data_IF_637656514180
#
_entry.id   IF_637656514180
#
_cell.length_a   1.000
_cell.length_b   1.000
_cell.length_c   1.000
_cell.angle_alpha   90.00
_cell.angle_beta   90.00
_cell.angle_gamma   90.00
#
_symmetry.space_group_name_H-M   'P 1'
#
loop_
_entity.id
_entity.type
_entity.pdbx_description
1 polymer ?
#
# COMPACT_ATOMS: atom_id res chain seq x y z
N UNK A 1 20.93 0.28 5.91
CA UNK A 1 20.53 -0.44 4.68
C UNK A 1 19.10 -0.18 4.64
N UNK A 2 18.50 0.54 3.43
CA UNK A 2 17.16 0.94 3.90
C UNK A 2 16.19 0.29 3.44
N UNK A 3 15.49 -0.39 5.00
CA UNK A 3 14.51 -0.59 4.71
C UNK A 3 13.03 -0.70 4.37
N UNK A 4 12.65 0.61 4.08
CA UNK A 4 11.59 1.36 3.03
C UNK A 4 11.71 0.99 1.55
N UNK A 5 12.88 1.10 1.40
CA UNK A 5 13.45 0.57 -0.04
C UNK A 5 13.03 -0.81 -0.84
N UNK A 6 13.06 -1.67 0.29
CA UNK A 6 13.06 -3.27 0.78
C UNK A 6 11.57 -2.87 0.39
N UNK A 7 10.83 -2.92 1.41
CA UNK A 7 9.41 -2.48 1.41
C UNK A 7 9.10 -2.17 0.31
N UNK A 8 9.10 -0.73 -0.53
CA UNK A 8 8.41 -0.72 -1.77
C UNK A 8 8.97 -1.52 -3.14
N UNK A 9 10.11 -2.43 -2.90
CA UNK A 9 10.14 -3.30 -3.82
C UNK A 9 9.38 -4.51 -3.85
N UNK A 10 9.04 -4.62 -2.60
CA UNK A 10 8.56 -6.22 -2.02
C UNK A 10 6.93 -5.40 -2.74
N UNK A 11 6.16 -4.43 -2.19
CA UNK A 11 4.62 -3.67 -2.51
C UNK A 11 4.80 -3.92 -4.20
N UNK A 12 5.85 -3.05 -4.65
CA UNK A 12 5.81 -3.40 -6.32
C UNK A 12 5.92 -4.87 -6.99
N UNK A 13 6.31 -5.87 -6.49
CA UNK A 13 6.38 -6.95 -6.92
C UNK A 13 4.64 -7.97 -6.63
N UNK A 14 4.22 -7.00 -4.98
CA UNK A 14 2.81 -7.67 -5.08
C UNK A 14 1.88 -7.28 -6.14
N UNK A 15 1.98 -5.71 -6.07
CA UNK A 15 0.97 -4.61 -7.22
C UNK A 15 1.27 -5.36 -8.32
N UNK A 16 2.69 -5.78 -8.66
CA UNK A 16 2.08 -6.29 -10.13
C UNK A 16 1.63 -7.97 -10.43
N UNK A 17 2.03 -8.33 -9.39
CA UNK A 17 1.22 -10.02 -9.24
C UNK A 17 -0.66 -10.04 -9.62
N UNK A 18 -0.80 -8.76 -8.76
CA UNK A 18 -2.27 -8.80 -7.87
C UNK A 18 -2.95 -8.20 -9.56
N UNK A 19 -2.50 -7.49 -10.06
CA UNK A 19 -2.50 -6.39 -11.38
C UNK A 19 -2.76 -7.48 -12.50
N UNK A 20 -2.09 -8.92 -12.52
CA UNK A 20 -1.83 -9.39 -13.70
C UNK A 20 -2.58 -10.77 -13.37
N UNK A 21 -2.85 -10.75 -12.49
CA UNK A 21 -4.12 -11.26 -11.93
C UNK A 21 -5.68 -10.93 -12.05
N UNK A 22 -5.81 -9.92 -11.67
CA UNK A 22 -6.76 -8.80 -12.57
C UNK A 22 -6.74 -8.87 -13.94
N UNK A 23 -5.83 -9.02 -14.83
CA UNK A 23 -5.94 -9.03 -16.39
C UNK A 23 -6.23 -10.18 -17.01
N UNK A 24 -5.67 -11.77 -16.05
CA UNK A 24 -6.36 -12.57 -16.35
C UNK A 24 -7.60 -13.28 -16.42
N UNK A 25 -7.97 -12.28 -15.26
CA UNK A 25 -9.58 -12.93 -14.98
C UNK A 25 -10.23 -11.72 -14.84
N UNK A 26 -10.37 -11.08 -16.24
CA UNK A 26 -11.45 -9.40 -15.61
C UNK A 26 -12.94 -9.54 -15.42
N UNK A 27 -13.46 -10.43 -15.58
CA UNK A 27 -14.54 -10.51 -15.40
C UNK A 27 -15.21 -11.87 -13.73
N UNK A 28 -14.19 -12.70 -13.86
CA UNK A 28 -14.25 -13.28 -12.71
C UNK A 28 -13.27 -13.25 -11.43
N UNK A 29 -12.64 -11.66 -11.29
CA UNK A 29 -12.14 -11.44 -10.44
C UNK A 29 -13.13 -11.01 -9.81
N UNK A 30 -12.74 -11.68 -8.04
CA UNK A 30 -13.64 -11.45 -7.37
C UNK A 30 -13.55 -9.48 -6.72
N UNK A 31 -14.49 -9.38 -6.32
CA UNK A 31 -14.74 -7.39 -5.73
C UNK A 31 -13.83 -7.24 -4.64
N UNK A 32 -13.33 -8.13 -3.87
CA UNK A 32 -12.56 -8.31 -2.55
C UNK A 32 -11.18 -7.85 -3.31
N UNK A 33 -10.71 -8.60 -4.07
CA UNK A 33 -9.50 -8.27 -4.83
C UNK A 33 -8.86 -7.05 -5.41
N UNK A 34 -10.20 -6.34 -5.72
CA UNK A 34 -10.00 -4.75 -6.36
C UNK A 34 -9.92 -3.76 -4.58
N UNK A 35 -10.82 -4.16 -3.90
CA UNK A 35 -10.66 -3.38 -2.18
C UNK A 35 -9.57 -3.75 -2.48
N UNK A 36 -8.78 -4.67 -1.92
CA UNK A 36 -6.93 -5.07 -1.87
C UNK A 36 -5.99 -4.40 -2.61
N UNK A 37 -6.45 -4.11 -3.79
CA UNK A 37 -5.63 -3.45 -4.55
C UNK A 37 -5.20 -2.06 -4.72
N UNK A 38 -6.83 -1.58 -3.67
CA UNK A 38 -6.99 -0.27 -3.58
C UNK A 38 -6.35 0.16 -2.34
N UNK A 39 -6.33 -0.29 -1.39
CA UNK A 39 -5.91 -0.54 -0.12
C UNK A 39 -4.48 -0.62 -0.45
N UNK A 40 -3.69 -1.59 -1.11
CA UNK A 40 -2.18 -1.60 -1.69
C UNK A 40 -1.50 -0.53 -2.38
N UNK A 41 -2.23 0.49 -3.31
CA UNK A 41 -1.81 1.54 -4.02
C UNK A 41 -1.86 2.90 -3.25
N UNK A 42 -3.18 2.63 -1.76
CA UNK A 42 -2.82 3.94 -1.21
C UNK A 42 -2.01 3.94 -0.53
N UNK A 43 -1.07 2.08 -0.04
CA UNK A 43 -0.07 1.93 1.09
C UNK A 43 1.13 2.40 0.34
N UNK A 44 0.86 2.04 -0.83
CA UNK A 44 2.66 1.87 -1.97
C UNK A 44 2.58 3.61 -1.79
N UNK A 45 1.50 4.41 -1.95
CA UNK A 45 1.73 5.94 -2.36
C UNK A 45 2.27 6.51 -0.86
N UNK A 46 1.48 5.87 0.24
CA UNK A 46 2.04 6.42 1.67
C UNK A 46 3.67 5.63 1.53
N UNK A 47 4.12 4.89 1.54
CA UNK A 47 5.55 4.32 1.60
C UNK A 47 6.35 5.26 0.67
N UNK A 48 5.78 5.52 -1.02
CA UNK A 48 6.22 7.05 -1.44
C UNK A 48 6.70 7.99 -0.74
N UNK A 49 5.71 8.80 -0.17
CA UNK A 49 5.76 10.13 0.49
C UNK A 49 7.14 9.87 1.52
N UNK A 50 7.09 8.73 2.74
CA UNK A 50 7.66 8.69 3.79
C UNK A 50 8.96 8.38 3.33
N UNK A 51 9.34 7.63 2.44
CA UNK A 51 10.63 7.56 1.82
C UNK A 51 11.45 8.42 0.63
N UNK A 52 10.37 9.60 0.15
CA UNK A 52 10.54 11.26 -0.41
C UNK A 52 10.42 11.79 0.89
N UNK A 53 10.35 11.62 1.97
CA UNK A 53 10.39 12.58 3.28
C UNK A 53 12.02 12.40 3.91
N UNK A 54 12.30 10.75 3.56
CA UNK A 54 13.91 10.55 4.29
C UNK A 54 14.65 11.09 3.43
N UNK A 55 14.58 10.75 2.36
CA UNK A 55 15.11 11.19 1.23
C UNK A 55 15.97 13.08 1.74
N UNK A 56 14.63 13.53 2.29
CA UNK A 56 14.75 15.30 2.30
C UNK A 56 15.46 15.46 3.32
N UNK A 57 15.12 14.38 4.68
CA UNK A 57 16.00 14.86 5.92
C UNK A 57 17.20 14.26 6.10
N UNK A 58 17.24 13.30 5.46
CA UNK A 58 19.14 13.13 5.24
C UNK A 58 19.86 13.73 4.00
N UNK A 59 20.08 14.52 3.70
CA UNK A 59 20.71 15.43 3.24
C UNK A 59 22.43 15.47 3.30
N UNK A 60 22.59 14.96 4.20
CA UNK A 60 24.20 14.58 4.45
C UNK A 60 24.86 13.55 4.26
N UNK A 61 23.73 12.24 3.58
CA UNK A 61 24.20 11.01 2.80
C UNK A 61 23.88 10.90 1.20
N UNK A 62 24.25 12.09 0.77
CA UNK A 62 23.00 11.93 -0.69
C UNK A 62 23.94 11.19 -1.70
N UNK A 63 23.65 9.50 -1.59
CA UNK A 63 23.88 8.72 -2.71
C UNK A 63 23.34 9.24 -3.96
N UNK A 64 23.60 9.38 -4.93
CA UNK A 64 22.95 9.68 -6.00
C UNK A 64 21.32 9.04 -6.63
N UNK A 65 21.87 7.98 -6.57
CA UNK A 65 20.99 6.49 -6.36
C UNK A 65 19.26 6.72 -5.90
N UNK A 66 19.49 7.54 -4.42
CA UNK A 66 17.97 7.82 -4.23
C UNK A 66 16.91 8.56 -4.78
N UNK A 67 17.16 9.84 -5.49
CA UNK A 67 16.31 10.64 -6.31
C UNK A 67 15.52 9.64 -7.39
N UNK A 68 16.60 9.06 -7.95
CA UNK A 68 16.36 7.80 -9.19
C UNK A 68 15.46 7.07 -9.17
N UNK A 69 15.62 6.46 -7.64
CA UNK A 69 14.79 5.14 -7.05
C UNK A 69 13.43 5.59 -6.74
N UNK A 70 13.68 6.93 -6.22
CA UNK A 70 11.99 7.76 -5.65
C UNK A 70 11.18 7.95 -6.98
N UNK A 71 11.97 8.14 -8.25
CA UNK A 71 11.44 8.88 -9.46
C UNK A 71 10.95 7.48 -10.37
N UNK A 72 11.72 6.46 -10.22
CA UNK A 72 11.14 4.96 -10.32
C UNK A 72 9.95 4.64 -9.94
N UNK A 73 9.60 4.59 -8.54
CA UNK A 73 8.17 4.33 -8.01
C UNK A 73 7.32 4.89 -7.84
N UNK A 74 7.48 6.26 -8.14
CA UNK A 74 6.05 7.31 -8.71
C UNK A 74 5.90 6.89 -9.82
N UNK A 75 7.03 6.60 -11.02
CA UNK A 75 6.83 6.22 -12.60
C UNK A 75 5.80 4.91 -12.46
N UNK A 76 6.44 4.19 -11.67
CA UNK A 76 5.65 2.72 -11.35
C UNK A 76 4.11 2.73 -10.64
N UNK A 77 4.52 3.88 -9.98
CA UNK A 77 2.57 4.14 -9.11
C UNK A 77 1.08 4.51 -10.05
N UNK A 78 2.14 5.48 -10.87
CA UNK A 78 1.04 6.23 -12.06
C UNK A 78 1.13 4.89 -12.99
N UNK A 79 1.42 4.11 -13.44
CA UNK A 79 1.40 2.92 -14.44
C UNK A 79 0.56 1.64 -13.93
N UNK A 80 0.60 1.68 -12.59
CA UNK A 80 -0.16 0.31 -11.80
C UNK A 80 -1.90 1.22 -11.73
N UNK A 81 -1.69 2.85 -11.37
CA UNK A 81 -2.95 3.44 -11.11
C UNK A 81 -3.75 3.39 -12.76
N UNK A 82 -2.83 3.67 -13.57
CA UNK A 82 -3.90 3.23 -14.87
C UNK A 82 -4.32 2.17 -15.25
N UNK A 83 -3.22 1.32 -15.02
CA UNK A 83 -3.90 -0.41 -15.48
C UNK A 83 -4.67 -0.32 -14.97
N UNK A 84 -4.72 -0.35 -13.66
CA UNK A 84 -5.99 -0.80 -12.62
C UNK A 84 -7.28 -0.07 -13.00
N UNK A 85 -7.51 1.47 -13.36
CA UNK A 85 -8.37 2.03 -14.03
C UNK A 85 -8.43 1.80 -15.36
N UNK A 86 -7.78 1.16 -16.25
CA UNK A 86 -8.06 0.94 -17.48
C UNK A 86 -9.15 -1.16 -17.40
N UNK A 87 -8.66 -1.66 -16.27
CA UNK A 87 -8.85 -2.93 -15.97
C UNK A 87 -10.55 -3.34 -15.56
N UNK A 88 -10.57 -2.07 -14.41
CA UNK A 88 -11.71 -1.69 -13.60
C UNK A 88 -13.07 -1.63 -15.12
N UNK A 89 -12.47 -0.11 -15.64
CA UNK A 89 -13.63 0.40 -16.65
C UNK A 89 -13.87 -1.08 -17.79
N UNK A 90 -12.82 -1.75 -17.81
CA UNK A 90 -12.99 -2.87 -19.02
C UNK A 90 -14.46 -4.43 -18.67
N UNK A 91 -14.23 -4.23 -16.86
CA UNK A 91 -14.92 -5.09 -16.39
C UNK A 91 -16.54 -4.20 -16.18
N UNK A 92 -16.59 -3.13 -16.30
CA UNK A 92 -17.62 -2.54 -16.36
C UNK A 92 -18.20 -2.37 -17.48
N UNK A 93 -17.37 -1.70 -18.40
CA UNK A 93 -18.48 -2.38 -19.83
C UNK A 93 -18.26 -3.36 -20.58
N UNK A 94 -18.00 -4.29 -20.03
CA UNK A 94 -17.97 -5.96 -20.32
C UNK A 94 -19.74 -6.40 -19.67
N UNK A 95 -19.85 -5.79 -18.19
CA UNK A 95 -20.68 -6.56 -17.33
C UNK A 95 -22.20 -5.39 -17.79
N UNK A 96 -21.77 -4.31 -18.53
CA UNK A 96 -22.55 -3.85 -19.12
C UNK A 96 -23.48 -4.09 -20.14
N UNK A 97 -21.99 -4.56 -21.59
CA UNK A 97 -22.46 -5.24 -22.24
C UNK A 97 -23.26 -6.45 -22.46
N UNK A 98 -22.70 -7.33 -21.29
CA UNK A 98 -23.52 -8.74 -20.93
C UNK A 98 -25.46 -7.88 -20.70
N UNK A 99 -25.40 -7.09 -20.06
CA UNK A 99 -26.71 -6.91 -19.23
C UNK A 99 -27.34 -6.05 -20.73
N UNK A 100 -27.01 -5.13 -21.43
CA UNK A 100 -27.75 -5.01 -22.83
C UNK A 100 -28.01 -6.24 -23.70
N UNK A 101 -26.87 -7.14 -23.87
CA UNK A 101 -27.37 -8.49 -24.63
C UNK A 101 -28.54 -9.31 -23.86
N UNK A 102 -28.77 -9.18 -22.53
CA UNK A 102 -29.87 -10.09 -21.87
C UNK A 102 -30.93 -9.16 -22.21
N UNK A 103 -31.28 -7.89 -21.94
CA UNK A 103 -31.86 -6.96 -22.51
C UNK A 103 -32.52 -6.79 -24.40
N UNK A 104 -31.58 -7.53 -24.88
CA UNK A 104 -31.78 -7.08 -26.53
C UNK A 104 -32.25 -8.66 -27.10
N UNK A 105 -31.43 -9.81 -26.28
CA UNK A 105 -31.70 -11.01 -26.94
C UNK A 105 -33.53 -11.73 -26.57
N UNK A 106 -33.84 -10.67 -25.78
CA UNK A 106 -35.12 -11.56 -25.39
C UNK A 106 -35.89 -9.95 -26.23
N UNK A 107 -36.10 -9.02 -26.99
CA UNK A 107 -36.54 -8.47 -27.79
C UNK A 107 -37.24 -9.14 -28.99
N UNK A 108 -36.79 -10.01 -29.21
CA UNK A 108 -36.63 -11.29 -30.73
C UNK A 108 -37.80 -11.69 -30.40
N UNK A 109 -38.82 -11.88 -29.31
CA UNK A 109 -39.83 -12.08 -29.35
C UNK A 109 -41.40 -11.50 -28.77
N UNK A 110 -40.82 -10.29 -28.93
CA UNK A 110 -42.32 -9.09 -29.11
C UNK A 110 -42.19 -8.53 -30.69
N UNK A 111 -43.02 -9.11 -31.45
CA UNK A 111 -43.33 -8.06 -32.35
C UNK A 111 -43.06 -6.91 -32.13
N UNK A 112 -42.19 -6.11 -33.39
CA UNK A 112 -41.95 -4.68 -33.43
C UNK A 112 -43.09 -3.34 -34.08
N UNK A 113 -44.25 -3.91 -33.55
CA UNK A 113 -45.02 -3.30 -34.73
C UNK A 113 -46.41 -2.59 -33.08
N UNK A 114 -46.63 -1.28 -32.82
CA UNK A 114 -47.01 -0.77 -32.40
C UNK A 114 -48.45 -0.47 -32.46
N UNK A 115 -48.71 -1.01 -33.71
CA UNK A 115 -50.06 -0.73 -34.13
C UNK A 115 -50.63 -2.75 -34.59
N UNK A 116 -50.36 -3.03 -34.30
CA UNK A 116 -50.33 -4.93 -34.35
C UNK A 116 -51.52 -5.18 -33.59
N UNK A 117 -51.79 -4.24 -31.96
CA UNK A 117 -52.98 -4.34 -31.31
C UNK A 117 -54.39 -4.78 -31.70
N UNK A 118 -54.62 -3.87 -33.07
CA UNK A 118 -55.79 -4.15 -33.20
C UNK A 118 -56.89 -5.62 -33.63
N UNK A 119 -55.73 -6.52 -34.57
CA UNK A 119 -56.85 -7.59 -34.73
C UNK A 119 -56.56 -8.78 -33.66
N UNK A 120 -56.15 -9.03 -32.39
CA UNK A 120 -55.79 -9.59 -31.23
C UNK A 120 -56.66 -9.31 -29.56
N UNK A 121 -57.70 -8.45 -30.21
CA UNK A 121 -58.53 -8.16 -28.74
C UNK A 121 -59.56 -8.82 -27.42
N UNK A 122 -58.78 -10.50 -28.03
CA UNK A 122 -59.12 -11.55 -26.44
C UNK A 122 -58.47 -12.38 -26.45
N UNK A 123 -56.80 -11.46 -26.32
CA UNK A 123 -55.87 -12.03 -25.32
C UNK A 123 -55.00 -11.33 -24.67
N UNK A 124 -55.40 -10.10 -24.69
CA UNK A 124 -54.60 -9.25 -24.05
C UNK A 124 -54.09 -8.65 -22.65
N UNK A 125 -55.49 -9.29 -21.73
CA UNK A 125 -55.35 -9.16 -20.55
C UNK A 125 -54.36 -10.12 -19.98
N UNK A 126 -54.59 -10.75 -20.53
CA UNK A 126 -53.48 -12.23 -19.77
C UNK A 126 -51.66 -11.60 -19.77
N UNK A 127 -51.41 -11.10 -21.30
CA UNK A 127 -50.27 -10.40 -21.56
C UNK A 127 -49.67 -9.37 -20.49
N UNK A 128 -50.77 -8.14 -20.20
CA UNK A 128 -50.34 -7.10 -19.56
C UNK A 128 -50.35 -7.60 -17.96
N UNK A 129 -50.64 -8.41 -17.63
CA UNK A 129 -51.15 -9.12 -16.44
C UNK A 129 -49.08 -9.78 -15.83
N UNK A 130 -49.03 -10.32 -17.10
CA UNK A 130 -47.86 -11.21 -16.97
C UNK A 130 -46.00 -10.40 -17.63
N UNK A 131 -46.25 -9.27 -17.89
CA UNK A 131 -45.78 -8.00 -18.44
C UNK A 131 -45.83 -7.72 -16.73
N UNK A 132 -46.29 -7.19 -15.92
CA UNK A 132 -46.37 -6.12 -14.90
C UNK A 132 -45.46 -7.53 -13.97
N UNK A 133 -45.67 -8.56 -13.82
CA UNK A 133 -45.72 -9.79 -12.60
C UNK A 133 -44.41 -10.14 -12.85
N UNK A 134 -43.58 -10.17 -14.34
CA UNK A 134 -42.02 -9.70 -14.54
C UNK A 134 -41.34 -8.43 -14.31
N UNK A 135 -42.07 -7.71 -14.81
CA UNK A 135 -41.77 -6.22 -14.03
C UNK A 135 -41.06 -6.23 -12.79
N UNK A 136 -41.68 -6.74 -11.69
CA UNK A 136 -41.80 -7.31 -10.40
C UNK A 136 -40.69 -7.86 -10.05
N UNK A 137 -40.61 -9.38 -10.52
CA UNK A 137 -39.30 -10.34 -10.42
C UNK A 137 -38.56 -9.50 -10.79
N UNK A 138 -38.17 -8.96 -11.62
CA UNK A 138 -36.79 -8.26 -12.23
C UNK A 138 -36.51 -7.05 -10.70
N UNK A 139 -37.69 -5.96 -10.39
CA UNK A 139 -36.91 -5.28 -9.43
C UNK A 139 -36.67 -6.06 -8.15
N UNK A 140 -37.54 -7.21 -7.56
CA UNK A 140 -36.93 -7.94 -6.50
C UNK A 140 -35.43 -8.25 -6.80
N UNK A 141 -34.98 -9.03 -8.12
CA UNK A 141 -33.80 -9.92 -8.40
C UNK A 141 -32.54 -8.43 -8.54
N UNK A 142 -33.08 -7.12 -8.84
CA UNK A 142 -32.27 -6.10 -8.84
C UNK A 142 -32.13 -5.91 -7.88
N UNK A 143 -33.06 -5.29 -6.93
CA UNK A 143 -33.03 -4.98 -5.71
C UNK A 143 -31.95 -6.25 -4.68
N UNK A 144 -32.01 -7.51 -4.88
CA UNK A 144 -31.49 -8.54 -4.20
C UNK A 144 -30.22 -8.80 -4.49
N UNK A 145 -29.66 -8.75 -6.05
CA UNK A 145 -28.36 -8.41 -6.58
C UNK A 145 -27.71 -7.22 -6.12
N UNK A 146 -28.38 -6.00 -5.86
CA UNK A 146 -28.10 -4.82 -5.29
C UNK A 146 -27.76 -4.95 -3.35
N UNK A 147 -28.31 -5.28 -2.69
CA UNK A 147 -28.42 -6.40 -1.37
C UNK A 147 -27.09 -7.03 -1.04
N UNK A 148 -26.96 -7.83 -2.42
CA UNK A 148 -25.61 -8.74 -1.62
C UNK A 148 -24.30 -7.68 -2.17
N UNK A 149 -24.60 -7.22 -3.15
CA UNK A 149 -23.24 -5.88 -3.57
C UNK A 149 -23.01 -5.20 -2.06
N UNK A 150 -24.19 -4.62 -1.71
CA UNK A 150 -23.45 -3.82 -0.44
C UNK A 150 -23.11 -4.90 0.43
N UNK A 151 -23.55 -5.62 0.46
CA UNK A 151 -23.02 -6.39 2.08
C UNK A 151 -21.75 -7.00 1.86
N UNK A 152 -21.45 -7.12 0.39
CA UNK A 152 -19.59 -7.38 0.01
C UNK A 152 -19.34 -6.12 0.09
N UNK A 153 -19.43 -5.35 -0.18
CA UNK A 153 -18.39 -3.60 -0.11
C UNK A 153 -18.69 -3.65 1.47
N UNK A 154 -19.39 -3.84 2.20
CA UNK A 154 -19.45 -3.76 3.66
C UNK A 154 -18.24 -4.29 4.39
N UNK A 155 -18.32 -5.81 4.17
CA UNK A 155 -17.19 -7.04 4.49
C UNK A 155 -16.31 -6.75 3.87
N UNK A 156 -15.81 -5.76 2.47
CA UNK A 156 -14.63 -5.49 1.67
C UNK A 156 -14.13 -4.13 3.12
N UNK A 157 -14.96 -3.20 3.16
CA UNK A 157 -15.10 -2.32 3.89
C UNK A 157 -14.31 -2.61 5.36
N UNK A 158 -14.80 -3.52 5.94
CA UNK A 158 -14.72 -3.83 7.52
C UNK A 158 -13.12 -4.34 7.32
N UNK A 159 -12.79 -5.56 6.07
CA UNK A 159 -11.80 -6.05 6.30
C UNK A 159 -10.31 -5.05 5.78
N UNK A 160 -10.65 -3.89 5.03
CA UNK A 160 -9.91 -3.01 4.74
C UNK A 160 -9.43 -1.87 6.17
N UNK A 161 -10.38 -1.61 7.05
CA UNK A 161 -10.00 -1.25 8.06
C UNK A 161 -9.91 -2.18 9.36
N UNK A 162 -9.82 -3.44 9.27
CA UNK A 162 -9.16 -4.49 10.20
C UNK A 162 -7.82 -4.23 9.74
N UNK A 163 -7.12 -4.27 8.45
CA UNK A 163 -6.28 -3.99 7.52
C UNK A 163 -5.27 -3.27 8.00
N UNK A 164 -5.87 -1.51 8.01
CA UNK A 164 -5.43 -0.06 8.43
C UNK A 164 -5.38 -0.61 10.04
N UNK A 165 -6.36 -0.79 10.80
CA UNK A 165 -6.29 -1.02 12.24
C UNK A 165 -4.89 -1.98 12.80
N UNK A 166 -4.84 -3.07 11.77
CA UNK A 166 -3.75 -3.88 12.35
C UNK A 166 -2.23 -3.09 11.81
N UNK A 167 -2.38 -2.52 10.77
CA UNK A 167 -1.11 -1.67 10.79
C UNK A 167 -0.84 -0.42 11.68
N UNK A 168 -2.22 -0.47 12.33
CA UNK A 168 -1.61 0.98 13.67
C UNK A 168 -0.86 0.04 14.72
N UNK A 169 -1.24 -1.06 14.96
CA UNK A 169 -0.68 -2.08 15.72
C UNK A 169 0.65 -2.15 15.84
N UNK A 170 1.60 -2.27 13.99
CA UNK A 170 2.66 -2.55 13.42
C UNK A 170 3.44 -1.53 13.72
N UNK A 171 2.51 -0.11 13.80
CA UNK A 171 3.33 1.18 13.76
C UNK A 171 3.75 1.52 15.28
N UNK A 172 2.72 1.42 16.07
CA UNK A 172 3.05 1.22 17.44
C UNK A 172 4.36 0.04 18.41
N UNK A 173 4.23 -1.03 17.57
CA UNK A 173 5.49 -1.88 17.79
C UNK A 173 6.49 -1.11 17.13
N UNK A 174 6.43 -1.07 16.20
CA UNK A 174 7.76 0.19 15.52
C UNK A 174 8.13 1.09 16.59
N UNK A 175 7.40 2.19 16.64
CA UNK A 175 7.58 3.38 17.71
C UNK A 175 8.38 2.65 18.91
N UNK A 176 7.39 1.48 19.74
CA UNK A 176 8.50 1.17 20.79
C UNK A 176 10.06 0.09 20.11
N UNK A 177 9.89 -0.45 19.20
CA UNK A 177 11.39 -0.27 18.75
C UNK A 177 12.25 0.87 18.73
N UNK A 178 11.68 1.56 17.89
CA UNK A 178 12.72 3.19 17.69
C UNK A 178 12.98 3.55 18.81
N UNK A 179 11.76 3.61 20.00
CA UNK A 179 12.40 4.08 21.18
C UNK A 179 13.74 3.09 21.90
N UNK A 180 13.06 1.87 21.65
CA UNK A 180 14.44 0.95 22.65
C UNK A 180 15.56 1.38 21.65
N UNK A 181 15.45 1.72 20.29
CA UNK A 181 17.00 1.87 19.77
C UNK A 181 17.28 3.34 19.84
N UNK A 182 16.66 3.92 19.82
CA UNK A 182 16.77 5.77 20.42
C UNK A 182 17.45 5.33 21.68
N UNK A 183 17.25 4.99 22.68
CA UNK A 183 17.87 4.37 23.76
C UNK A 183 19.12 3.67 23.59
N UNK A 184 19.47 2.73 23.07
CA UNK A 184 20.53 2.36 22.26
C UNK A 184 21.51 3.38 21.63
N UNK A 185 20.80 4.23 20.73
CA UNK A 185 21.44 5.51 20.05
C UNK A 185 21.99 6.61 20.84
N UNK A 186 21.35 7.12 22.17
CA UNK A 186 21.39 8.05 22.69
C UNK A 186 22.39 7.82 23.44
N UNK A 187 22.97 6.78 24.03
CA UNK A 187 24.41 5.85 24.55
C UNK A 187 24.34 4.86 24.36
N UNK A 188 25.59 4.44 22.94
CA UNK A 188 25.81 2.85 23.01
C UNK A 188 26.78 2.90 24.28
N UNK A 189 26.26 1.95 24.67
CA UNK A 189 27.90 1.14 25.93
C UNK A 189 28.88 0.99 25.15
N UNK A 190 29.05 0.61 23.78
CA UNK A 190 29.95 0.37 23.33
C UNK A 190 31.17 1.86 23.21
N UNK A 191 30.00 3.05 22.92
CA UNK A 191 30.98 4.67 22.33
C UNK A 191 31.58 4.94 24.04
N UNK A 192 30.45 4.69 24.81
CA UNK A 192 31.25 4.65 26.30
C UNK A 192 32.52 4.04 26.48
N UNK A 193 33.07 2.92 26.71
CA UNK A 193 33.65 2.01 26.65
C UNK A 193 34.94 2.25 25.86
N UNK A 194 34.48 2.67 24.68
CA UNK A 194 35.29 2.99 24.28
C UNK A 194 36.45 4.22 24.57
N UNK A 195 35.31 5.57 24.83
CA UNK A 195 35.78 6.86 25.19
C UNK A 195 36.60 6.56 26.94
N UNK A 196 35.63 5.64 27.26
CA UNK A 196 36.44 5.14 28.68
C UNK A 196 37.72 4.25 28.73
N UNK A 197 38.30 3.98 27.60
CA UNK A 197 39.80 2.90 27.19
C UNK A 197 40.34 4.01 26.99
N UNK A 198 40.05 5.35 26.40
CA UNK A 198 40.70 5.87 25.71
C UNK A 198 40.97 6.96 27.02
N UNK A 199 40.31 6.88 27.64
CA UNK A 199 40.57 8.14 28.79
C UNK A 199 41.64 7.82 29.71
N UNK A 200 41.72 5.92 30.31
CA UNK A 200 42.42 5.54 30.85
C UNK A 200 43.66 5.26 30.24
N UNK A 201 43.82 4.71 28.92
CA UNK A 201 45.24 4.69 28.36
C UNK A 201 45.75 6.27 28.88
N UNK A 202 45.28 7.60 28.62
CA UNK A 202 45.40 8.58 28.85
C UNK A 202 46.59 9.17 30.18
N UNK A 203 45.30 9.07 31.34
CA UNK A 203 45.75 9.23 32.42
C UNK A 203 47.19 8.43 33.07
N UNK A 204 47.33 6.79 31.86
CA UNK A 204 48.92 6.10 32.25
C UNK A 204 49.93 7.58 31.45
N UNK A 205 49.33 7.84 30.58
CA UNK A 205 50.53 8.14 29.50
C UNK A 205 51.16 10.10 30.37
N UNK A 206 49.85 10.31 31.10
CA UNK A 206 50.16 11.60 31.75
C UNK A 206 51.01 11.54 32.93
N UNK A 207 51.20 10.55 33.71
CA UNK A 207 52.03 9.62 35.08
C UNK A 207 53.24 9.32 34.62
N UNK A 208 53.77 8.55 33.72
CA UNK A 208 54.59 8.53 32.44
C UNK A 208 55.63 9.71 32.61
N UNK A 209 54.93 10.48 31.89
CA UNK A 209 55.49 11.83 31.25
C UNK A 209 55.98 12.87 32.37
N UNK A 210 55.08 12.74 33.56
CA UNK A 210 55.82 13.51 34.79
C UNK A 210 57.13 12.94 35.54
N UNK A 211 56.71 11.44 35.62
CA UNK A 211 57.98 10.80 35.87
C UNK A 211 59.03 10.63 35.65
N UNK A 212 58.96 10.90 34.25
CA UNK A 212 59.97 11.23 33.29
C UNK A 212 60.59 12.64 33.46
N UNK A 213 59.64 14.04 33.72
CA UNK A 213 60.34 14.99 33.86
C UNK A 213 60.73 15.51 34.89
N UNK A 214 60.64 14.59 36.28
CA UNK A 214 61.00 14.66 37.90
C UNK A 214 62.83 14.17 37.53
N UNK A 215 62.48 12.87 36.94
CA UNK A 215 63.87 12.17 36.53
C UNK A 215 64.73 13.10 35.91
N UNK A 216 64.69 13.77 34.58
CA UNK A 216 65.34 14.63 34.12
C UNK A 216 66.09 15.90 34.62
N UNK A 217 64.78 16.31 35.39
CA UNK A 217 65.41 17.72 36.37
C UNK A 217 66.18 17.44 37.44
N UNK A 218 66.05 16.22 38.17
CA UNK A 218 67.22 15.40 38.89
C UNK A 218 68.50 15.59 38.54
N UNK A 219 68.35 14.92 37.10
CA UNK A 219 70.00 14.86 36.27
C UNK A 219 70.32 15.92 36.28
N UNK A 220 69.53 16.86 35.37
CA UNK A 220 70.06 18.53 35.61
C UNK A 220 70.74 19.21 36.56
N UNK A 221 70.33 18.78 37.75
CA UNK A 221 70.14 19.47 38.97
C UNK A 221 71.47 18.97 39.68
N UNK A 222 72.01 17.50 39.56
CA UNK A 222 73.09 16.74 39.88
C UNK A 222 74.53 17.18 38.74
N UNK A 223 74.06 17.51 37.87
CA UNK A 223 74.88 17.55 36.56
C UNK A 223 76.02 19.18 36.73
N UNK A 224 74.67 19.83 37.12
CA UNK A 224 75.25 21.78 37.43
C UNK A 224 75.77 21.74 38.93
N UNK A 225 75.72 20.90 39.85
CA UNK A 225 76.19 21.32 41.46
C UNK A 225 77.28 19.70 41.64
#
# INVERSE_FOLDING_TARGET
MNSLYNRGVKETHFLSRDLASFEKNVLTTPLSLQGQLLASLSSFNKTIKEYGDLIKQNKAFVEEKHPIRLQKFVADYALFTAKFNALRQQRETQAHANARLELVGRRNVASENPYESDLRQSQADTHRQMSYLEGLYREKTSIQKGTQQIDQILEMGRNALEDIIDQNDTLMRIGQTFEQSLVVLGVSRGTIKRVERRAREDKWIFVTLVFIFFMLCYYIIKWFR
#
